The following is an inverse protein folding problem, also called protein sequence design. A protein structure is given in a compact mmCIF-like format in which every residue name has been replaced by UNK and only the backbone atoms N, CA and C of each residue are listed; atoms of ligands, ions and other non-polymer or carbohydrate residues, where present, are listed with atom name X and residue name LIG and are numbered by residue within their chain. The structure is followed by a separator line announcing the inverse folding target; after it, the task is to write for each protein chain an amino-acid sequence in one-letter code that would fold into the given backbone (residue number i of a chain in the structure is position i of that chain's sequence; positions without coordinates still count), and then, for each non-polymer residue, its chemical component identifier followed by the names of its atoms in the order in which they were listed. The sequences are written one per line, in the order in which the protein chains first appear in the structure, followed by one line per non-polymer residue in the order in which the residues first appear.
data_IF_972274299435
#
_entry.id   IF_972274299435
#
_cell.length_a   1.000
_cell.length_b   1.000
_cell.length_c   1.000
_cell.angle_alpha   90.00
_cell.angle_beta   90.00
_cell.angle_gamma   90.00
#
_symmetry.space_group_name_H-M   'P 1'
#
loop_
_entity.id
_entity.type
_entity.pdbx_description
1 polymer ?
#
# COMPACT_ATOMS: atom_id res chain seq x y z
N UNK A 1 -3.63 22.72 17.85
CA UNK A 1 -4.06 20.88 17.69
C UNK A 1 -3.52 20.70 18.44
N UNK A 2 -4.78 19.19 19.20
CA UNK A 2 -4.25 18.62 20.16
C UNK A 2 -3.32 17.61 20.26
N UNK A 3 -2.20 17.37 21.20
CA UNK A 3 -1.14 16.14 20.72
C UNK A 3 -2.46 14.82 21.02
N UNK A 4 -3.49 14.43 21.58
CA UNK A 4 -4.00 13.44 21.13
C UNK A 4 -4.60 13.33 19.90
N UNK A 5 -5.01 14.47 19.46
CA UNK A 5 -5.01 14.54 17.56
C UNK A 5 -4.23 13.90 16.99
N UNK A 6 -2.61 14.66 17.35
CA UNK A 6 -1.79 13.98 16.63
C UNK A 6 -1.41 12.48 16.49
N UNK A 7 -1.41 12.13 17.69
CA UNK A 7 -1.66 10.70 18.19
C UNK A 7 -2.36 9.59 17.80
N UNK A 8 -3.96 9.83 17.44
CA UNK A 8 -4.89 9.25 17.01
C UNK A 8 -4.35 9.11 15.52
N UNK A 9 -3.91 10.40 14.70
CA UNK A 9 -3.48 10.48 13.72
C UNK A 9 -2.43 9.45 13.40
N UNK A 10 -1.44 9.50 13.91
CA UNK A 10 -0.31 8.51 14.06
C UNK A 10 -0.57 6.90 14.13
N UNK A 11 -1.74 6.73 14.62
CA UNK A 11 -1.56 5.45 14.99
C UNK A 11 -2.87 4.76 14.31
N UNK A 12 -4.08 5.49 13.18
CA UNK A 12 -4.69 5.38 12.25
C UNK A 12 -3.75 5.28 11.21
N UNK A 13 -2.93 6.06 10.37
CA UNK A 13 -2.12 6.32 10.02
C UNK A 13 -1.24 4.86 10.03
N UNK A 14 -0.42 4.59 10.97
CA UNK A 14 0.47 3.36 11.72
C UNK A 14 -0.57 2.20 10.92
N UNK A 15 -1.74 2.00 11.41
CA UNK A 15 -2.66 0.66 10.93
C UNK A 15 -2.85 0.55 9.56
N UNK A 16 -3.18 1.86 8.77
CA UNK A 16 -3.55 1.69 7.64
C UNK A 16 -2.67 0.85 6.45
N UNK A 17 -1.14 2.20 7.00
CA UNK A 17 -0.22 2.20 6.26
C UNK A 17 0.79 0.58 6.30
N UNK A 18 0.57 -0.09 7.61
CA UNK A 18 0.99 -1.34 8.36
C UNK A 18 0.51 -2.67 7.29
N UNK A 19 -1.12 -2.93 6.99
CA UNK A 19 -1.46 -3.14 6.48
C UNK A 19 -0.86 -3.92 4.98
N UNK A 20 -1.03 -5.11 4.45
CA UNK A 20 -0.47 -5.31 2.92
C UNK A 20 -1.18 -4.45 1.94
N UNK A 21 -0.44 -3.12 1.08
CA UNK A 21 -0.85 -2.56 0.25
C UNK A 21 -0.23 -3.16 -0.61
N UNK A 22 -0.59 -3.11 -2.62
CA UNK A 22 0.20 -3.64 -3.40
C UNK A 22 1.36 -3.26 -3.64
N UNK A 23 1.27 -2.01 -3.40
CA UNK A 23 2.57 -1.00 -3.35
C UNK A 23 3.62 -1.28 -2.57
N UNK A 24 3.54 -1.37 -1.38
CA UNK A 24 4.58 -1.68 -0.31
C UNK A 24 4.66 -3.37 0.11
N UNK A 25 4.05 -4.31 -0.38
CA UNK A 25 4.42 -5.82 -0.98
C UNK A 25 5.30 -5.79 -2.37
N UNK A 26 5.07 -4.77 -2.99
CA UNK A 26 6.07 -4.31 -4.02
C UNK A 26 7.06 -4.38 -3.59
N UNK A 27 7.68 -3.64 -2.62
CA UNK A 27 8.88 -3.01 -2.30
C UNK A 27 9.51 -4.66 -1.51
N UNK A 28 9.00 -5.35 -0.76
CA UNK A 28 9.10 -7.11 -0.12
C UNK A 28 9.66 -7.79 -1.53
N UNK A 29 8.74 -7.60 -2.67
CA UNK A 29 9.16 -8.45 -3.60
C UNK A 29 10.81 -8.32 -4.55
N UNK A 30 10.57 -6.65 -4.52
CA UNK A 30 12.04 -6.05 -5.32
C UNK A 30 13.28 -6.54 -4.00
N UNK A 31 12.85 -6.23 -2.58
CA UNK A 31 14.14 -6.57 -1.97
C UNK A 31 14.05 -8.37 -2.46
N UNK A 32 13.22 -9.07 -2.37
CA UNK A 32 14.04 -10.81 -2.50
C UNK A 32 13.76 -10.84 -3.63
N UNK A 33 13.64 -10.67 -4.94
CA UNK A 33 14.17 -11.15 -5.79
C UNK A 33 15.41 -10.24 -6.88
N UNK A 34 15.59 -8.86 -6.34
CA UNK A 34 16.69 -8.21 -7.10
C UNK A 34 17.71 -7.83 -6.34
N UNK A 35 17.19 -7.33 -4.79
CA UNK A 35 18.12 -7.04 -3.68
C UNK A 35 18.29 -6.00 -3.14
N UNK A 36 18.54 -5.50 -2.43
CA UNK A 36 18.46 -4.10 -1.00
C UNK A 36 18.70 -2.75 -2.44
N UNK A 37 19.58 -3.40 -3.20
CA UNK A 37 19.71 -1.83 -3.65
C UNK A 37 18.92 -1.20 -4.96
N UNK A 38 17.86 -2.48 -5.57
CA UNK A 38 16.47 -1.98 -6.00
C UNK A 38 15.17 -1.74 -5.18
N UNK A 39 15.37 -2.02 -4.15
CA UNK A 39 14.02 -2.20 -3.08
C UNK A 39 14.18 -0.69 -2.54
N UNK A 40 15.43 -0.21 -2.78
CA UNK A 40 15.75 1.63 -2.00
C UNK A 40 14.77 2.41 -2.92
N UNK A 41 14.75 2.70 -4.55
CA UNK A 41 14.17 3.40 -5.31
C UNK A 41 12.38 3.15 -5.23
N UNK A 42 12.42 1.63 -4.95
CA UNK A 42 11.10 1.88 -5.00
C UNK A 42 9.94 1.90 -3.91
N UNK A 43 10.82 2.06 -2.51
CA UNK A 43 10.71 2.70 -1.71
C UNK A 43 10.64 4.22 -1.14
N UNK A 44 11.58 4.61 -1.91
CA UNK A 44 11.61 6.14 -2.25
C UNK A 44 10.01 6.33 -2.98
N UNK A 45 10.10 6.10 -3.99
CA UNK A 45 8.67 6.38 -4.83
C UNK A 45 7.43 6.21 -4.01
N UNK A 46 7.05 5.26 -3.22
CA UNK A 46 5.83 5.02 -2.45
C UNK A 46 6.06 5.70 -1.25
N UNK A 47 7.33 6.29 -0.59
CA UNK A 47 7.31 6.99 0.04
C UNK A 47 6.50 8.47 -0.71
N UNK A 48 6.73 9.07 -1.98
CA UNK A 48 7.02 10.31 -2.48
C UNK A 48 5.39 10.16 -2.72
N UNK A 49 4.76 9.07 -3.46
CA UNK A 49 3.37 8.96 -3.38
C UNK A 49 2.22 9.56 -2.59
N UNK A 50 2.41 8.42 -1.52
CA UNK A 50 2.12 8.96 0.16
C UNK A 50 2.02 10.21 0.75
N UNK A 51 3.23 10.67 0.34
CA UNK A 51 3.12 12.25 1.41
C UNK A 51 2.54 13.21 0.04
N UNK A 52 2.69 12.52 -1.26
CA UNK A 52 1.75 13.61 -2.31
C UNK A 52 0.26 13.84 -2.37
N UNK A 53 -0.44 12.38 -2.02
CA UNK A 53 -1.87 11.78 -1.69
C UNK A 53 -1.96 12.81 -0.42
N UNK A 54 -1.15 12.49 0.71
CA UNK A 54 -1.71 13.52 2.21
C UNK A 54 -1.44 14.61 2.08
N UNK A 55 -0.54 15.23 1.26
CA UNK A 55 0.07 16.92 1.10
C UNK A 55 -1.47 17.62 0.60
N UNK A 56 -1.84 16.55 -0.81
CA UNK A 56 -3.36 16.99 -1.55
C UNK A 56 -4.55 16.70 -0.42
N UNK A 57 -4.75 15.95 0.33
CA UNK A 57 -5.79 15.60 1.25
C UNK A 57 -5.87 16.39 2.26
N UNK A 58 -4.61 17.23 2.96
CA UNK A 58 -4.38 18.31 3.72
C UNK A 58 -5.07 19.65 2.89
N UNK A 59 -4.88 19.81 1.99
CA UNK A 59 -5.10 20.75 1.14
C UNK A 59 -6.93 20.94 0.61
N UNK A 60 -7.32 20.13 0.21
CA UNK A 60 -8.37 19.73 -0.02
C UNK A 60 -9.35 19.83 1.34
N UNK A 61 -9.14 19.00 2.11
CA UNK A 61 -10.29 19.18 3.81
C UNK A 61 -9.31 20.77 4.40
N UNK A 62 -8.49 21.52 4.17
CA UNK A 62 -8.37 22.36 4.66
C UNK A 62 -9.28 23.63 3.81
N UNK A 63 -9.49 23.62 2.29
CA UNK A 63 -10.51 24.26 1.86
C UNK A 63 -12.05 24.03 2.02
N UNK A 64 -12.17 22.76 2.40
CA UNK A 64 -13.50 22.10 2.71
C UNK A 64 -14.50 22.96 4.53
N UNK A 65 -13.01 22.55 5.17
CA UNK A 65 -13.68 23.28 6.88
C UNK A 65 -14.09 24.35 6.32
N UNK A 66 -12.93 25.76 5.21
CA UNK A 66 -12.65 26.74 5.27
C UNK A 66 -14.30 27.00 4.27
N UNK A 67 -14.92 26.15 3.86
CA UNK A 67 -16.08 26.63 2.83
C UNK A 67 -17.21 25.95 3.54
N UNK A 68 -17.43 25.16 4.39
CA UNK A 68 -18.42 24.50 5.04
C UNK A 68 -18.26 23.75 6.58
N UNK A 69 -17.94 24.83 7.40
CA UNK A 69 -17.49 24.06 8.75
C UNK A 69 -18.86 23.42 9.23
N UNK A 70 -19.89 23.88 9.08
CA UNK A 70 -20.33 22.51 9.53
C UNK A 70 -21.21 21.07 8.68
N UNK A 71 -20.41 21.15 7.39
CA UNK A 71 -20.70 19.77 6.85
C UNK A 71 -19.06 19.03 7.45
N UNK A 72 -18.44 19.64 8.26
CA UNK A 72 -17.26 18.34 9.08
C UNK A 72 -18.02 17.33 9.50
N UNK A 73 -18.61 17.24 10.80
CA UNK A 73 -19.33 16.21 11.31
C UNK A 73 -19.78 15.35 10.22
N UNK A 74 -20.23 15.14 9.06
CA UNK A 74 -20.88 14.42 7.98
C UNK A 74 -19.90 14.12 7.45
N UNK A 75 -18.40 14.87 7.09
CA UNK A 75 -17.71 14.25 6.18
C UNK A 75 -16.46 13.59 6.99
N UNK A 76 -16.87 13.65 8.73
CA UNK A 76 -16.20 12.70 9.52
C UNK A 76 -16.74 11.09 9.54
N UNK A 77 -18.33 11.30 9.39
CA UNK A 77 -19.22 9.97 9.64
C UNK A 77 -18.66 9.33 8.13
N UNK A 78 -18.77 9.83 6.96
CA UNK A 78 -18.60 9.14 5.84
C UNK A 78 -16.97 8.95 5.52
N UNK A 79 -16.16 9.66 6.29
CA UNK A 79 -14.43 9.39 6.35
C UNK A 79 -14.29 7.56 6.97
N UNK A 80 -15.27 8.02 8.54
CA UNK A 80 -14.94 6.97 9.35
C UNK A 80 -14.98 5.96 8.35
N UNK A 81 -16.34 5.85 8.11
CA UNK A 81 -17.27 4.62 7.52
C UNK A 81 -16.85 4.00 5.82
N UNK A 82 -15.84 5.17 5.14
CA UNK A 82 -14.75 4.69 4.18
C UNK A 82 -13.70 3.96 4.74
N UNK A 83 -12.89 4.27 5.79
CA UNK A 83 -11.53 3.98 6.11
C UNK A 83 -12.27 2.38 7.24
N UNK A 84 -13.14 2.01 7.50
CA UNK A 84 -13.45 0.99 8.01
C UNK A 84 -14.01 -0.30 6.83
N UNK A 85 -14.67 0.65 5.91
CA UNK A 85 -14.93 -0.83 4.95
C UNK A 85 -14.03 -0.99 4.19
N UNK A 86 -12.96 0.33 3.66
CA UNK A 86 -11.40 -0.03 3.54
C UNK A 86 -10.94 -1.01 4.18
N UNK A 87 -10.54 -1.11 5.59
CA UNK A 87 -9.77 -1.88 6.61
C UNK A 87 -10.57 -3.68 5.97
N UNK A 88 -11.99 -3.46 6.56
CA UNK A 88 -12.35 -4.62 6.10
C UNK A 88 -12.17 -5.39 4.82
N UNK A 89 -11.89 -4.56 3.60
CA UNK A 89 -11.95 -4.97 2.17
C UNK A 89 -10.39 -5.41 2.58
N UNK A 90 -9.21 -4.53 3.03
CA UNK A 90 -8.20 -4.88 3.00
C UNK A 90 -7.97 -6.34 3.88
N UNK A 91 -8.36 -6.28 5.19
CA UNK A 91 -8.62 -7.50 5.97
C UNK A 91 -9.08 -8.78 5.03
N UNK A 92 -9.83 -8.90 4.59
CA UNK A 92 -10.78 -9.72 3.57
C UNK A 92 -9.81 -10.28 2.29
N UNK A 93 -8.92 -8.80 2.07
CA UNK A 93 -8.16 -9.61 0.85
C UNK A 93 -6.57 -9.98 1.15
N UNK A 94 -6.35 -10.03 2.22
CA UNK A 94 -5.48 -10.72 2.96
C UNK A 94 -5.72 -12.65 3.13
N UNK A 95 -6.54 -12.89 2.61
CA UNK A 95 -7.59 -14.06 2.73
C UNK A 95 -7.05 -14.33 1.51
N UNK A 96 -6.85 -13.51 0.14
CA UNK A 96 -6.54 -14.25 -1.14
C UNK A 96 -5.17 -14.00 -1.61
N UNK A 97 -4.83 -14.93 -2.09
CA UNK A 97 -3.10 -15.16 -2.55
C UNK A 97 -3.16 -13.80 -3.76
N UNK A 98 -1.70 -13.16 -2.69
CA UNK A 98 -1.33 -12.21 -3.46
C UNK A 98 -1.24 -12.89 -4.94
N UNK A 99 -1.72 -11.54 -5.92
CA UNK A 99 -1.20 -12.30 -7.59
C UNK A 99 0.76 -11.83 -7.53
N UNK A 100 1.51 -13.00 -7.09
CA UNK A 100 2.70 -13.05 -7.53
C UNK A 100 2.75 -13.50 -9.32
N UNK A 101 2.79 -12.23 -10.08
CA UNK A 101 3.57 -12.59 -11.58
C UNK A 101 4.78 -13.14 -11.85
N UNK A 102 4.83 -14.36 -12.71
CA UNK A 102 5.99 -14.47 -12.76
C UNK A 102 6.74 -13.75 -13.08
N UNK A 103 8.35 -13.73 -13.04
CA UNK A 103 9.33 -13.19 -12.84
C UNK A 103 9.77 -12.09 -14.34
N UNK A 104 9.48 -12.32 -15.06
CA UNK A 104 9.82 -11.71 -16.41
C UNK A 104 8.63 -10.25 -16.58
N UNK A 105 7.98 -9.86 -15.81
CA UNK A 105 7.57 -8.66 -15.80
C UNK A 105 7.87 -7.56 -14.89
N UNK A 106 8.96 -7.49 -14.28
CA UNK A 106 9.00 -6.55 -13.33
C UNK A 106 10.05 -5.40 -14.47
N UNK A 107 9.87 -4.43 -14.09
CA UNK A 107 10.43 -2.92 -14.42
C UNK A 107 11.43 -2.76 -14.75
N UNK A 108 12.79 -2.78 -15.68
CA UNK A 108 13.83 -2.30 -15.45
C UNK A 108 13.88 -1.78 -14.51
N UNK A 109 15.51 -2.07 -14.10
CA UNK A 109 16.31 -1.04 -13.18
C UNK A 109 16.40 0.70 -12.80
N UNK A 110 15.81 1.36 -13.58
CA UNK A 110 15.79 2.80 -13.63
C UNK A 110 14.22 3.16 -12.98
N UNK A 111 14.75 4.17 -12.32
CA UNK A 111 13.87 5.08 -11.28
C UNK A 111 13.00 5.29 -12.52
N UNK A 112 12.69 5.81 -13.18
CA UNK A 112 11.76 5.84 -13.97
C UNK A 112 10.50 4.61 -14.64
N UNK A 113 11.66 4.03 -14.76
CA UNK A 113 10.74 2.66 -15.12
C UNK A 113 9.81 1.72 -13.79
N UNK A 114 10.98 2.17 -12.52
CA UNK A 114 10.07 1.93 -11.25
C UNK A 114 8.77 3.00 -11.10
N UNK A 115 9.26 4.47 -10.90
CA UNK A 115 8.03 4.96 -11.32
C UNK A 115 7.01 4.27 -12.09
N UNK A 116 7.04 4.43 -13.23
CA UNK A 116 5.53 4.05 -14.10
C UNK A 116 4.68 2.84 -13.77
N UNK A 117 5.86 2.09 -13.56
CA UNK A 117 5.05 0.55 -12.56
C UNK A 117 4.43 0.77 -11.54
N UNK A 118 4.48 1.76 -10.61
CA UNK A 118 3.76 1.66 -9.38
C UNK A 118 2.87 2.89 -10.08
N UNK A 119 2.94 4.20 -10.59
CA UNK A 119 1.70 5.10 -10.89
C UNK A 119 0.70 4.19 -11.45
N UNK A 120 1.15 3.48 -12.55
CA UNK A 120 0.36 2.42 -13.31
C UNK A 120 -0.52 1.47 -12.54
N UNK A 121 -0.25 1.11 -11.62
CA UNK A 121 -0.34 0.43 -10.41
C UNK A 121 -1.40 0.74 -9.59
N UNK A 122 -0.86 1.90 -9.04
CA UNK A 122 -1.30 2.90 -7.74
C UNK A 122 -2.85 3.09 -8.65
N UNK A 123 -4.19 2.64 -7.92
CA UNK A 123 -5.12 3.28 -8.22
C UNK A 123 -5.23 4.45 -7.43
N UNK A 124 -4.78 5.86 -8.37
CA UNK A 124 -5.21 7.13 -7.30
C UNK A 124 -6.27 6.98 -6.46
N UNK A 125 -7.46 7.19 -7.12
CA UNK A 125 -8.75 7.16 -6.52
C UNK A 125 -8.84 6.73 -4.82
N UNK A 126 -8.05 4.96 -4.74
CA UNK A 126 -8.12 4.48 -3.44
C UNK A 126 -7.21 5.12 -2.77
N UNK A 127 -6.04 5.39 -3.10
CA UNK A 127 -5.10 5.92 -1.68
C UNK A 127 -5.56 7.57 -2.07
N UNK A 128 -5.95 7.69 -2.43
CA UNK A 128 -6.29 9.16 -2.31
C UNK A 128 -7.07 9.36 -1.28
N UNK A 129 -8.32 9.17 -1.40
CA UNK A 129 -9.85 8.99 -0.71
C UNK A 129 -8.95 8.19 1.18
N UNK A 130 -8.33 7.17 0.95
CA UNK A 130 -7.70 6.99 2.03
C UNK A 130 -6.89 7.98 3.03
N UNK A 131 -6.19 8.87 2.03
CA UNK A 131 -5.13 10.10 2.89
C UNK A 131 -6.29 10.93 3.22
N UNK A 132 -7.22 11.25 1.97
CA UNK A 132 -8.12 12.41 2.74
C UNK A 132 -9.26 11.86 3.93
N UNK A 133 -9.63 10.43 3.96
CA UNK A 133 -10.35 10.46 5.20
C UNK A 133 -9.57 9.77 6.50
N UNK A 134 -8.49 10.09 6.12
CA UNK A 134 -7.53 9.68 7.65
C UNK A 134 -7.48 11.34 8.26
N UNK A 135 -7.50 12.25 7.10
CA UNK A 135 -7.15 13.50 7.10
C UNK A 135 -8.03 14.37 7.74
N UNK A 136 -9.45 13.99 7.23
CA UNK A 136 -10.63 14.30 7.32
C UNK A 136 -11.52 14.29 8.58
N UNK A 137 -10.81 12.89 9.74
CA UNK A 137 -11.21 12.62 10.58
C UNK A 137 -10.39 13.58 11.74
N UNK A 138 -9.15 13.90 12.01
CA UNK A 138 -8.10 14.50 12.30
C UNK A 138 -7.53 16.00 12.51
N UNK A 139 -8.82 16.55 11.24
CA UNK A 139 -8.51 17.72 10.69
C UNK A 139 -9.47 18.61 12.12
N UNK A 140 -8.95 19.82 12.54
CA UNK A 140 -9.57 20.46 13.74
C UNK A 140 -10.83 21.41 12.58
N UNK A 141 -12.10 21.92 13.52
CA UNK A 141 -13.04 22.58 12.97
C UNK A 141 -12.56 23.89 12.63
N UNK A 142 -11.75 24.47 12.43
CA UNK A 142 -11.03 25.90 12.23
C UNK A 142 -9.57 25.36 11.25
N UNK A 143 -9.73 26.55 10.45
CA UNK A 143 -8.55 26.63 9.35
C UNK A 143 -7.21 25.81 10.12
N UNK A 144 -6.43 25.05 9.14
CA UNK A 144 -5.61 24.01 9.15
C UNK A 144 -4.28 25.15 9.38
N UNK A 145 -3.32 25.03 10.60
CA UNK A 145 -2.32 25.95 10.58
C UNK A 145 -0.98 25.13 9.75
N UNK A 146 -0.07 25.64 9.49
CA UNK A 146 1.39 25.62 8.60
C UNK A 146 2.02 24.23 10.07
N UNK A 147 2.08 25.20 10.82
CA UNK A 147 2.73 23.87 11.89
C UNK A 147 2.18 22.70 11.96
N UNK A 148 0.64 22.70 12.08
CA UNK A 148 -0.03 21.87 12.10
C UNK A 148 -0.04 20.46 10.86
N UNK A 149 0.33 21.33 9.53
CA UNK A 149 0.47 20.81 8.26
C UNK A 149 1.57 20.36 8.34
N UNK A 150 2.78 20.66 9.28
CA UNK A 150 4.02 20.31 9.30
C UNK A 150 4.38 19.34 10.12
N UNK A 151 3.57 19.15 10.92
CA UNK A 151 3.17 18.20 12.19
C UNK A 151 2.62 16.79 11.01
N UNK A 152 1.48 16.54 10.89
CA UNK A 152 1.30 15.62 10.03
C UNK A 152 2.23 15.23 9.09
N UNK A 153 2.89 15.98 8.49
CA UNK A 153 3.77 15.63 7.30
C UNK A 153 4.72 14.94 7.65
N UNK A 154 5.32 15.30 8.72
CA UNK A 154 6.79 14.43 9.38
C UNK A 154 6.19 12.97 10.12
N UNK A 155 4.70 13.08 10.99
CA UNK A 155 4.28 12.12 11.39
C UNK A 155 4.25 10.51 10.41
N UNK A 156 3.17 11.45 8.95
CA UNK A 156 3.54 10.87 7.97
C UNK A 156 4.69 9.90 7.42
N UNK A 157 5.63 10.77 7.18
CA UNK A 157 7.06 10.62 7.35
C UNK A 157 7.68 9.39 7.72
N UNK A 158 8.00 10.01 9.41
CA UNK A 158 7.86 9.00 10.12
C UNK A 158 7.24 7.12 9.96
N UNK A 159 6.24 7.42 10.34
CA UNK A 159 5.35 6.09 9.86
C UNK A 159 6.05 4.96 8.47
N UNK A 160 6.09 6.08 7.62
CA UNK A 160 5.92 5.27 6.36
C UNK A 160 7.38 4.64 6.30
N UNK A 161 8.05 5.36 6.74
CA UNK A 161 9.63 4.90 6.89
C UNK A 161 9.97 3.36 7.65
N UNK A 162 9.19 3.88 9.02
CA UNK A 162 8.98 2.43 9.73
C UNK A 162 8.66 1.44 9.30
N UNK A 163 7.15 1.57 8.34
CA UNK A 163 6.22 0.53 7.85
C UNK A 163 6.83 -0.08 6.57
N UNK A 164 8.14 0.89 5.83
CA UNK A 164 8.92 0.49 4.62
C UNK A 164 9.95 -0.32 5.50
N UNK A 165 10.24 0.11 6.10
CA UNK A 165 11.85 -1.03 7.06
C UNK A 165 11.39 -2.15 7.61
N UNK A 166 9.88 -2.39 8.19
CA UNK A 166 9.51 -3.68 8.52
C UNK A 166 9.23 -4.40 7.15
N UNK A 167 8.96 -3.89 5.81
CA UNK A 167 8.49 -4.81 5.10
C UNK A 167 10.01 -5.37 4.27
N UNK A 168 11.02 -4.12 4.38
CA UNK A 168 12.58 -5.01 4.12
C UNK A 168 12.59 -5.28 4.91
N UNK A 169 13.01 -5.65 5.93
CA UNK A 169 13.78 -6.14 6.66
C UNK A 169 13.08 -7.47 7.27
N UNK A 170 11.53 -7.93 6.72
CA UNK A 170 10.52 -8.93 7.07
C UNK A 170 10.21 -9.62 5.73
N UNK A 171 11.39 -8.80 4.55
CA UNK A 171 10.51 -9.38 3.17
C UNK A 171 10.16 -10.66 2.79
N UNK A 172 10.82 -11.81 2.99
CA UNK A 172 10.69 -13.10 3.22
C UNK A 172 9.47 -14.01 3.92
N UNK A 173 9.74 -13.25 4.92
CA UNK A 173 7.91 -14.30 6.04
C UNK A 173 7.04 -13.09 5.34
N UNK A 174 7.23 -11.93 5.43
CA UNK A 174 5.44 -11.11 4.35
C UNK A 174 5.87 -12.27 3.30
N UNK A 175 6.04 -12.10 2.71
CA UNK A 175 5.78 -12.56 1.12
C UNK A 175 5.79 -14.50 1.02
N UNK A 176 6.06 -15.23 2.16
CA UNK A 176 5.99 -16.58 2.47
C UNK A 176 4.20 -16.78 2.88
N UNK A 177 3.97 -15.98 3.63
CA UNK A 177 2.61 -15.33 4.56
C UNK A 177 2.05 -15.14 3.28
N UNK A 178 2.20 -14.23 2.38
CA UNK A 178 1.36 -14.39 1.69
C UNK A 178 1.26 -14.72 0.31
N UNK A 179 1.85 -15.88 0.47
CA UNK A 179 2.22 -16.85 -1.31
C UNK A 179 1.47 -18.31 -0.83
N UNK A 180 1.38 -18.52 0.49
CA UNK A 180 1.17 -20.10 0.84
C UNK A 180 0.07 -20.37 0.23
N UNK A 181 -1.12 -19.65 0.06
CA UNK A 181 -2.67 -20.29 -0.70
C UNK A 181 -2.24 -20.43 -2.42
N UNK A 182 -1.13 -19.43 -2.40
CA UNK A 182 -0.88 -19.83 -4.28
C UNK A 182 0.09 -20.93 -4.37
N UNK A 183 1.15 -21.37 -3.80
CA UNK A 183 1.69 -22.23 -4.16
C UNK A 183 1.23 -23.96 -3.75
N UNK A 184 -0.22 -23.73 -3.02
CA UNK A 184 -0.81 -24.92 -2.61
C UNK A 184 -1.86 -24.80 -3.97
N UNK A 185 -2.47 -23.63 -4.06
CA UNK A 185 -3.30 -24.26 -5.49
C UNK A 185 -2.81 -24.18 -6.62
N UNK A 186 -1.30 -23.99 -6.86
CA UNK A 186 -0.38 -24.37 -7.96
C UNK A 186 -0.03 -25.53 -7.97
N UNK A 187 0.10 -26.32 -6.20
CA UNK A 187 0.48 -28.14 -6.25
C UNK A 187 -0.41 -28.47 -6.89
N UNK A 188 -1.63 -27.81 -6.63
CA UNK A 188 -3.05 -28.58 -6.35
C UNK A 188 -3.81 -28.59 -7.92
N UNK A 189 -3.00 -27.19 -8.70
CA UNK A 189 -3.18 -27.14 -10.50
C UNK A 189 -2.10 -28.70 -11.19
N UNK A 190 -0.99 -28.37 -10.59
CA UNK A 190 0.23 -29.12 -11.04
C UNK A 190 -0.05 -30.94 -11.00
N UNK A 191 -0.58 -30.99 -10.01
CA UNK A 191 -1.20 -32.28 -9.23
C UNK A 191 -2.25 -32.90 -9.99
N UNK A 192 -3.43 -32.11 -10.45
CA UNK A 192 -4.09 -32.38 -11.34
C UNK A 192 -4.00 -32.54 -12.78
N UNK A 193 -2.90 -31.69 -12.92
CA UNK A 193 -2.28 -31.73 -14.20
C UNK A 193 -1.85 -33.12 -14.48
N UNK A 194 -1.02 -33.86 -13.49
CA UNK A 194 0.00 -34.95 -13.63
C UNK A 194 -0.92 -36.35 -13.64
N UNK A 195 -2.05 -36.05 -12.30
CA UNK A 195 -2.94 -37.28 -12.61
C UNK A 195 -3.94 -36.98 -13.43
N UNK A 196 -4.36 -36.37 -14.65
CA UNK A 196 -5.33 -36.38 -15.32
C UNK A 196 -4.60 -37.15 -16.75
N UNK A 197 -3.88 -37.92 -16.90
CA UNK A 197 -3.43 -38.35 -18.02
C UNK A 197 -3.25 -37.95 -19.29
N UNK A 198 -3.04 -36.57 -19.35
CA UNK A 198 -3.48 -35.77 -20.65
C UNK A 198 -1.75 -35.66 -20.65
N UNK A 199 -1.20 -35.73 -22.27
CA UNK A 199 -0.32 -35.24 -23.01
C UNK A 199 0.15 -33.97 -22.99
N UNK A 200 1.38 -34.24 -22.21
CA UNK A 200 1.56 -32.92 -21.30
C UNK A 200 1.75 -31.76 -22.22
N UNK A 201 0.84 -30.67 -22.10
CA UNK A 201 1.26 -29.25 -22.65
C UNK A 201 1.83 -28.78 -20.79
N UNK A 202 3.24 -28.34 -21.24
CA UNK A 202 3.16 -27.06 -22.00
C UNK A 202 4.95 -27.04 -21.99
N UNK A 203 5.77 -27.48 -23.23
CA UNK A 203 7.14 -26.81 -23.82
C UNK A 203 7.81 -25.94 -22.97
N UNK A 204 7.29 -25.34 -22.44
CA UNK A 204 8.35 -24.34 -21.71
C UNK A 204 8.85 -24.80 -20.22
N UNK A 205 8.59 -26.00 -19.59
CA UNK A 205 9.34 -26.53 -18.34
C UNK A 205 10.41 -27.53 -19.02
N UNK A 206 10.54 -27.55 -20.51
CA UNK A 206 11.74 -28.77 -20.60
C UNK A 206 13.16 -27.43 -20.95
N UNK A 207 12.72 -26.48 -21.27
CA UNK A 207 14.35 -25.67 -21.16
C UNK A 207 15.08 -24.93 -20.29
N UNK A 208 14.88 -24.92 -19.16
CA UNK A 208 15.55 -24.96 -17.69
C UNK A 208 16.30 -25.75 -16.77
N UNK A 209 16.14 -27.05 -17.39
CA UNK A 209 16.26 -28.64 -16.59
C UNK A 209 17.12 -29.09 -17.88
N UNK A 210 17.62 -28.24 -18.47
CA UNK A 210 18.96 -28.88 -19.90
C UNK A 210 19.94 -28.16 -19.48
#
# INVERSE_FOLDING_TARGET
MTPQALAAFALLLLVIAALPSRDVVDVARFQSERGFRVSLPVSVVVLIVRLSTIAVGIGVASLFVAAMPDGLMLARYVAGAFLLVSLLKRLLAMRKPLALADNDNMPERSITGILRFILARTRFSTEFLLGLSLVALVVPAAPMTREAGLSFGLITLAVMVIVLAAYTLFSHQLLTLFARPRSLARKERIEKLLSSGLPRVSARFRRNAA
#
